data_IF_874876355382
#
_entry.id   IF_874876355382
#
_cell.length_a   1.000
_cell.length_b   1.000
_cell.length_c   1.000
_cell.angle_alpha   90.00
_cell.angle_beta   90.00
_cell.angle_gamma   90.00
#
_symmetry.space_group_name_H-M   'P 1'
#
loop_
_entity.id
_entity.type
_entity.pdbx_description
1 polymer ?
#
# COMPACT_ATOMS: atom_id res chain seq x y z
N UNK A 1 4.78 33.13 24.07
CA UNK A 1 4.30 32.02 23.68
C UNK A 1 4.95 31.05 22.57
N UNK A 2 5.42 29.90 22.83
CA UNK A 2 6.71 29.18 22.08
C UNK A 2 5.54 28.21 20.95
N UNK A 3 5.74 28.60 19.96
CA UNK A 3 4.96 27.50 19.00
C UNK A 3 5.91 26.76 18.07
N UNK A 4 5.14 25.70 18.41
CA UNK A 4 5.71 24.13 17.40
C UNK A 4 4.97 24.17 16.22
N UNK A 5 5.52 23.14 15.64
CA UNK A 5 5.46 22.74 13.80
C UNK A 5 5.57 21.77 13.62
N UNK A 6 4.63 21.29 12.88
CA UNK A 6 4.65 19.56 12.58
C UNK A 6 5.19 20.12 10.85
N UNK A 7 6.14 19.38 10.49
CA UNK A 7 6.44 19.21 8.78
C UNK A 7 6.13 18.26 8.50
N UNK A 8 4.73 18.04 7.58
CA UNK A 8 4.38 17.01 7.25
C UNK A 8 5.39 16.76 5.70
N UNK A 9 5.44 15.45 5.63
CA UNK A 9 6.64 14.82 4.42
C UNK A 9 5.57 13.51 4.04
N UNK A 10 5.73 13.43 2.59
CA UNK A 10 5.38 12.16 2.07
C UNK A 10 6.66 10.87 2.19
N UNK A 11 6.52 9.99 1.94
CA UNK A 11 7.55 9.03 2.35
C UNK A 11 9.19 9.22 1.40
N UNK A 12 9.01 9.70 0.52
CA UNK A 12 10.14 10.33 -0.60
C UNK A 12 10.65 11.56 0.16
N UNK A 13 10.17 12.21 1.46
CA UNK A 13 10.53 13.94 2.21
C UNK A 13 10.39 14.86 1.64
N UNK A 14 8.88 14.53 0.77
CA UNK A 14 8.60 16.03 -0.41
C UNK A 14 7.51 16.34 0.50
N UNK A 15 7.59 17.95 0.94
CA UNK A 15 6.71 18.11 1.56
C UNK A 15 5.29 18.40 0.67
N UNK A 16 3.94 17.63 1.79
CA UNK A 16 2.55 17.70 2.08
C UNK A 16 1.75 19.23 1.73
N UNK A 17 1.96 20.08 0.47
CA UNK A 17 1.52 20.97 0.97
C UNK A 17 -0.48 20.86 1.12
N UNK A 18 -0.30 22.08 1.63
CA UNK A 18 -1.72 22.39 2.24
C UNK A 18 -2.52 20.60 2.98
N UNK A 19 -1.77 19.97 3.63
CA UNK A 19 -2.09 18.82 3.76
C UNK A 19 -2.98 19.05 5.33
N UNK A 20 -4.37 18.49 5.08
CA UNK A 20 -5.21 18.55 6.28
C UNK A 20 -4.50 17.62 7.62
N UNK A 21 -4.71 18.00 8.76
CA UNK A 21 -4.17 17.16 10.16
C UNK A 21 -5.01 17.68 11.64
N UNK A 22 -5.25 16.92 12.24
CA UNK A 22 -5.60 16.88 13.28
C UNK A 22 -4.25 16.12 14.49
N UNK A 23 -4.35 16.86 15.85
CA UNK A 23 -3.97 16.83 16.73
C UNK A 23 -5.01 16.05 17.87
N UNK A 24 -4.55 15.16 18.29
CA UNK A 24 -5.37 14.03 19.05
C UNK A 24 -4.82 13.57 20.19
N UNK A 25 -5.29 13.88 21.36
CA UNK A 25 -5.10 13.08 22.80
C UNK A 25 -6.29 12.12 23.17
N UNK A 26 -6.23 10.39 23.05
CA UNK A 26 -6.97 9.78 22.91
C UNK A 26 -7.85 9.68 22.06
N UNK A 27 -9.37 9.72 22.15
CA UNK A 27 -10.56 10.08 21.31
C UNK A 27 -10.67 11.23 20.92
N UNK A 28 -9.88 12.21 21.61
CA UNK A 28 -10.61 13.86 21.62
C UNK A 28 -9.33 14.50 20.81
N UNK A 29 -10.39 15.31 20.06
CA UNK A 29 -9.48 16.22 19.37
C UNK A 29 -8.78 17.48 19.90
N UNK A 30 -7.70 17.26 19.69
CA UNK A 30 -7.06 19.09 20.64
C UNK A 30 -6.82 20.06 19.50
N UNK A 31 -6.75 20.04 18.63
CA UNK A 31 -7.27 20.84 17.22
C UNK A 31 -6.35 19.95 15.63
N UNK A 32 -7.49 21.11 15.02
CA UNK A 32 -7.20 20.29 13.57
C UNK A 32 -6.60 22.21 12.63
N UNK A 33 -6.29 21.37 11.52
CA UNK A 33 -6.61 22.63 10.42
C UNK A 33 -5.13 22.14 9.12
N UNK A 34 -4.68 22.74 7.94
CA UNK A 34 -4.40 22.48 7.00
C UNK A 34 -3.04 23.48 7.09
N UNK A 35 -2.01 22.23 6.65
CA UNK A 35 -0.39 22.98 6.79
C UNK A 35 -0.34 24.22 5.66
N UNK A 36 0.68 24.79 5.39
CA UNK A 36 1.29 25.86 4.50
C UNK A 36 1.77 25.26 3.36
N UNK A 37 1.66 25.86 2.26
CA UNK A 37 2.28 25.58 0.76
C UNK A 37 3.59 24.87 1.23
N UNK A 38 4.43 24.77 2.68
CA UNK A 38 5.67 23.98 2.98
C UNK A 38 5.42 22.80 3.29
N UNK A 39 4.06 22.29 3.88
CA UNK A 39 3.75 21.34 4.33
C UNK A 39 3.84 21.58 6.10
N UNK A 40 4.38 22.81 6.44
CA UNK A 40 4.47 23.36 7.69
C UNK A 40 2.75 23.87 8.57
N UNK A 41 2.80 22.85 9.64
CA UNK A 41 1.54 23.94 10.49
C UNK A 41 1.98 24.19 11.97
N UNK A 42 1.67 25.43 12.45
CA UNK A 42 2.10 26.00 13.30
C UNK A 42 0.70 25.79 14.45
N UNK A 43 0.78 25.41 15.85
CA UNK A 43 0.54 25.61 16.97
C UNK A 43 1.01 25.79 18.48
N UNK A 44 0.40 26.22 19.29
CA UNK A 44 0.76 26.77 20.62
C UNK A 44 1.31 25.39 21.43
N UNK A 45 2.49 25.24 21.85
CA UNK A 45 3.18 24.65 22.90
C UNK A 45 2.41 23.97 23.94
N UNK A 46 1.88 24.36 24.59
CA UNK A 46 0.68 24.21 25.49
C UNK A 46 -0.51 23.20 25.01
N UNK A 47 -0.79 22.93 24.07
CA UNK A 47 -1.64 22.20 23.40
C UNK A 47 -0.90 20.47 23.63
N UNK A 48 0.37 20.38 24.03
CA UNK A 48 0.81 18.70 23.50
C UNK A 48 1.60 18.67 24.74
N UNK A 49 1.83 19.69 26.04
CA UNK A 49 2.69 19.66 26.87
C UNK A 49 2.09 18.69 27.84
N UNK A 50 3.00 17.73 28.52
CA UNK A 50 2.96 16.58 28.95
C UNK A 50 1.54 15.56 28.54
N UNK A 51 1.20 15.55 27.42
CA UNK A 51 0.41 14.40 26.59
C UNK A 51 1.49 13.48 25.48
N UNK A 52 1.12 12.76 25.78
CA UNK A 52 1.11 11.84 24.26
C UNK A 52 -0.24 12.03 23.23
N UNK A 53 0.49 12.28 22.15
CA UNK A 53 -0.75 12.83 21.32
C UNK A 53 -0.21 12.05 20.28
N UNK A 54 -0.88 11.70 19.11
CA UNK A 54 -1.17 11.52 18.10
C UNK A 54 -1.69 12.98 16.56
N UNK A 55 -1.00 12.34 15.63
CA UNK A 55 -1.11 13.25 14.71
C UNK A 55 -2.04 12.05 13.21
N UNK A 56 -2.76 12.87 13.62
CA UNK A 56 -3.57 12.33 11.68
C UNK A 56 -3.86 13.33 11.08
N UNK A 57 -3.17 13.02 9.81
CA UNK A 57 -2.87 14.06 8.46
C UNK A 57 -3.39 13.20 7.52
N UNK A 58 -3.89 13.81 5.69
CA UNK A 58 -4.13 13.56 4.75
C UNK A 58 -3.37 14.82 3.55
N UNK A 59 -3.18 14.14 2.24
CA UNK A 59 -3.02 15.39 1.30
C UNK A 59 -4.44 16.03 1.06
N UNK A 60 -3.67 17.27 0.92
CA UNK A 60 -4.87 18.56 -0.24
C UNK A 60 -5.52 17.57 -1.25
N UNK A 61 -7.00 17.28 -1.05
CA UNK A 61 -7.82 16.80 -1.95
C UNK A 61 -8.21 15.42 -1.74
N UNK A 62 -7.31 14.62 -0.78
CA UNK A 62 -7.71 13.08 -0.34
C UNK A 62 -8.83 13.39 0.73
N UNK A 63 -9.86 12.33 0.79
CA UNK A 63 -10.76 12.36 1.50
C UNK A 63 -10.36 11.80 3.24
N UNK A 64 -10.87 12.60 4.10
CA UNK A 64 -10.61 12.39 5.03
C UNK A 64 -10.37 10.31 6.51
N UNK A 65 -10.99 9.43 5.76
CA UNK A 65 -10.92 8.11 5.84
C UNK A 65 -9.66 7.89 5.59
N UNK A 66 -8.87 8.38 4.61
CA UNK A 66 -7.54 8.02 3.93
C UNK A 66 -6.35 9.05 4.40
N UNK A 67 -7.31 9.41 5.82
CA UNK A 67 -5.70 9.67 7.01
C UNK A 67 -4.64 8.89 7.53
N UNK A 68 -4.00 9.19 7.32
CA UNK A 68 -2.78 8.68 7.89
C UNK A 68 -2.76 8.88 9.68
N UNK A 69 -2.45 7.85 10.42
CA UNK A 69 -2.18 8.51 12.11
C UNK A 69 -0.92 7.56 12.39
N UNK A 70 -0.51 8.84 12.94
CA UNK A 70 0.90 8.16 13.56
C UNK A 70 0.40 7.44 14.44
N UNK A 71 2.09 6.80 15.33
CA UNK A 71 1.47 6.31 16.48
C UNK A 71 1.50 7.13 18.15
N UNK A 72 1.37 6.95 19.02
CA UNK A 72 1.36 7.61 20.14
C UNK A 72 2.56 8.32 20.50
N UNK A 73 2.73 9.59 20.69
CA UNK A 73 4.14 10.01 20.91
C UNK A 73 4.70 11.77 22.09
N UNK A 74 5.53 11.54 22.92
CA UNK A 74 5.25 12.89 23.67
C UNK A 74 6.22 14.28 22.68
N UNK A 75 5.68 15.16 22.79
CA UNK A 75 6.43 16.57 22.31
C UNK A 75 7.38 16.30 22.70
N UNK A 76 9.27 16.18 22.15
CA UNK A 76 10.73 16.51 22.70
C UNK A 76 10.79 17.74 22.54
N UNK A 77 11.14 17.81 24.31
CA UNK A 77 11.67 18.73 24.62
C UNK A 77 13.04 19.56 23.65
N UNK A 78 12.94 21.07 23.55
CA UNK A 78 14.01 21.41 22.43
C UNK A 78 13.86 21.33 21.22
N UNK A 79 12.85 20.23 20.93
CA UNK A 79 12.45 20.57 19.17
C UNK A 79 11.64 21.59 19.15
N UNK A 80 11.63 22.11 18.46
CA UNK A 80 10.81 23.27 17.92
C UNK A 80 9.86 22.71 16.30
N UNK A 81 9.93 21.94 15.68
CA UNK A 81 9.70 21.08 14.27
C UNK A 81 10.16 19.60 14.47
N UNK A 82 8.59 18.62 14.77
CA UNK A 82 8.57 17.52 14.57
C UNK A 82 8.08 16.95 12.68
N UNK A 83 9.52 16.45 12.03
CA UNK A 83 8.91 16.38 10.93
C UNK A 83 8.08 14.64 11.27
N UNK A 84 6.88 14.53 10.36
CA UNK A 84 6.03 13.30 10.66
C UNK A 84 5.31 13.33 9.05
N UNK A 85 6.21 12.15 8.89
CA UNK A 85 5.89 11.11 7.48
C UNK A 85 4.86 10.59 7.24
N UNK A 86 4.37 10.75 6.34
CA UNK A 86 3.11 9.40 5.62
C UNK A 86 4.63 8.10 5.23
N UNK A 87 3.41 6.94 5.87
CA UNK A 87 4.19 5.85 5.39
C UNK A 87 3.99 5.72 3.81
N UNK A 88 5.33 4.72 3.00
CA UNK A 88 4.91 4.40 2.05
C UNK A 88 3.33 3.88 1.43
N UNK A 89 2.82 4.77 0.72
CA UNK A 89 1.35 3.58 0.52
C UNK A 89 1.80 3.18 -1.09
N UNK A 90 1.87 1.91 -1.36
CA UNK A 90 1.38 1.27 -2.55
C UNK A 90 0.51 1.45 -3.35
N UNK A 91 0.13 2.85 -3.50
CA UNK A 91 -0.63 2.57 -4.81
C UNK A 91 -0.47 1.93 -6.33
N UNK A 92 -1.41 0.88 -6.17
CA UNK A 92 -1.56 -0.03 -7.71
C UNK A 92 -2.20 0.78 -8.44
N UNK A 93 -1.38 1.30 -9.63
CA UNK A 93 -1.99 1.82 -10.56
C UNK A 93 -3.26 0.26 -10.85
N UNK A 94 -4.23 0.54 -11.63
CA UNK A 94 -4.97 -0.79 -12.44
C UNK A 94 -4.98 -0.74 -13.76
N UNK A 95 -4.05 -1.36 -13.84
CA UNK A 95 -4.28 -1.42 -15.90
C UNK A 95 -5.13 -2.14 -16.32
N UNK A 96 -6.19 -1.73 -16.97
CA UNK A 96 -7.17 -1.96 -17.79
C UNK A 96 -6.60 -3.29 -18.69
N UNK A 97 -6.74 -4.35 -17.85
CA UNK A 97 -6.68 -5.29 -19.42
C UNK A 97 -6.98 -5.45 -20.57
N UNK A 98 -6.64 -5.29 -21.58
CA UNK A 98 -7.56 -5.45 -22.69
C UNK A 98 -7.72 -6.93 -22.57
N UNK A 99 -8.54 -7.36 -22.58
CA UNK A 99 -9.26 -8.50 -23.16
C UNK A 99 -8.98 -9.04 -24.54
N UNK A 100 -7.55 -9.63 -24.51
CA UNK A 100 -7.73 -10.39 -26.00
C UNK A 100 -8.81 -11.27 -26.05
N UNK A 101 -9.88 -11.38 -27.57
CA UNK A 101 -10.92 -12.26 -27.92
C UNK A 101 -12.38 -12.18 -27.30
N UNK A 102 -12.43 -10.86 -26.97
CA UNK A 102 -13.67 -9.95 -26.47
C UNK A 102 -14.50 -11.06 -25.57
N UNK A 103 -14.42 -12.44 -24.96
CA UNK A 103 -14.91 -12.30 -23.41
C UNK A 103 -15.32 -11.50 -22.25
N UNK A 104 -16.34 -12.20 -22.19
CA UNK A 104 -16.84 -11.42 -20.78
C UNK A 104 -15.76 -11.46 -19.86
N UNK A 105 -15.59 -10.21 -19.21
CA UNK A 105 -14.10 -9.81 -18.41
C UNK A 105 -14.56 -10.37 -17.00
N UNK A 106 -14.50 -11.98 -16.70
CA UNK A 106 -14.25 -12.22 -15.10
C UNK A 106 -13.03 -12.05 -15.13
N UNK A 107 -12.49 -10.96 -14.09
CA UNK A 107 -10.92 -10.62 -13.71
C UNK A 107 -10.35 -11.68 -12.68
N UNK A 108 -9.36 -12.55 -13.47
CA UNK A 108 -8.81 -13.59 -12.52
C UNK A 108 -7.56 -13.21 -12.10
N UNK A 109 -7.16 -12.86 -11.07
CA UNK A 109 -6.34 -12.31 -10.10
C UNK A 109 -4.83 -13.39 -10.71
N UNK A 110 -4.01 -13.43 -10.93
CA UNK A 110 -2.85 -14.21 -11.33
C UNK A 110 -2.59 -14.34 -9.98
N UNK A 111 -1.78 -15.50 -9.87
CA UNK A 111 -0.90 -15.92 -8.65
C UNK A 111 0.80 -16.58 -9.29
N UNK A 112 1.43 -16.30 -8.37
CA UNK A 112 2.80 -17.00 -8.26
C UNK A 112 3.05 -18.30 -7.57
N UNK A 113 3.25 -19.76 -8.16
CA UNK A 113 3.57 -20.84 -6.57
C UNK A 113 5.22 -20.76 -6.42
N UNK A 114 5.33 -20.13 -5.26
CA UNK A 114 6.86 -20.35 -4.44
C UNK A 114 7.42 -21.66 -5.70
N UNK A 115 8.93 -21.57 -6.09
CA UNK A 115 9.96 -22.90 -6.43
C UNK A 115 10.66 -22.77 -5.42
N UNK A 116 11.33 -23.82 -5.94
CA UNK A 116 12.83 -24.33 -4.92
C UNK A 116 13.86 -23.32 -5.11
N UNK A 117 14.73 -22.63 -4.05
CA UNK A 117 15.77 -21.85 -4.47
C UNK A 117 15.10 -19.95 -5.07
N UNK A 118 13.74 -19.86 -5.04
CA UNK A 118 13.66 -18.28 -5.22
C UNK A 118 13.56 -17.92 -3.82
N UNK A 119 13.61 -16.09 -4.36
CA UNK A 119 14.24 -15.24 -3.39
C UNK A 119 13.10 -14.32 -3.52
N UNK A 120 12.52 -13.41 -2.71
CA UNK A 120 11.48 -12.63 -3.27
C UNK A 120 11.94 -11.20 -3.99
N UNK A 121 13.24 -11.00 -4.03
CA UNK A 121 13.90 -10.49 -5.25
C UNK A 121 13.54 -10.93 -6.48
N UNK A 122 14.04 -11.93 -6.73
CA UNK A 122 14.26 -12.89 -7.82
C UNK A 122 12.60 -13.05 -8.31
N UNK A 123 11.38 -13.46 -7.73
CA UNK A 123 9.77 -13.15 -7.98
C UNK A 123 9.34 -12.03 -8.17
N UNK A 124 9.77 -10.57 -7.69
CA UNK A 124 9.48 -9.37 -7.99
C UNK A 124 9.89 -9.17 -9.34
N UNK A 125 10.95 -9.31 -10.03
CA UNK A 125 11.92 -8.62 -10.77
C UNK A 125 11.52 -9.75 -12.20
N UNK A 126 10.89 -11.45 -11.99
CA UNK A 126 10.34 -12.23 -13.30
C UNK A 126 8.66 -11.56 -12.94
N UNK A 127 8.17 -11.15 -12.33
CA UNK A 127 6.65 -10.98 -11.99
C UNK A 127 6.75 -9.21 -12.97
N UNK A 128 7.95 -8.67 -12.98
CA UNK A 128 7.77 -7.21 -13.37
C UNK A 128 7.31 -6.31 -12.26
N UNK A 129 7.37 -6.42 -10.98
CA UNK A 129 6.65 -5.62 -9.46
C UNK A 129 7.06 -5.66 -8.70
N UNK A 130 7.49 -5.87 -7.07
CA UNK A 130 8.20 -5.40 -6.24
C UNK A 130 7.32 -6.41 -4.92
N UNK A 131 8.78 -6.38 -4.42
CA UNK A 131 8.52 -7.28 -3.61
C UNK A 131 7.81 -7.20 -2.02
N UNK A 132 7.55 -5.91 -1.86
CA UNK A 132 6.83 -5.14 -0.92
C UNK A 132 5.20 -4.90 -1.33
N UNK A 133 4.58 -5.18 -2.70
CA UNK A 133 3.47 -5.17 -3.60
C UNK A 133 2.67 -6.25 -3.18
N UNK A 134 4.08 -7.41 -3.63
CA UNK A 134 3.86 -9.04 -3.25
C UNK A 134 2.99 -9.16 -1.80
N UNK A 135 3.84 -8.82 -1.02
CA UNK A 135 4.04 -9.20 0.35
C UNK A 135 2.27 -8.55 0.60
N UNK A 136 1.70 -7.46 0.46
CA UNK A 136 0.85 -6.63 0.99
C UNK A 136 -0.43 -7.15 0.49
N UNK A 137 -0.42 -7.52 -0.63
CA UNK A 137 -1.69 -8.23 -1.44
C UNK A 137 -1.78 -9.82 -0.57
N UNK A 138 -0.92 -10.39 -0.12
CA UNK A 138 -0.67 -11.17 0.37
C UNK A 138 -0.89 -11.56 2.04
N UNK A 139 -1.32 -10.19 2.22
CA UNK A 139 -1.21 -9.55 3.84
C UNK A 139 -0.70 -10.29 4.62
N UNK A 140 0.88 -10.15 4.35
CA UNK A 140 2.41 -10.42 4.96
C UNK A 140 2.86 -9.66 5.47
N UNK A 141 4.03 -9.78 6.02
CA UNK A 141 4.73 -8.82 6.81
C UNK A 141 6.01 -8.11 6.34
N UNK A 142 6.42 -7.11 6.18
CA UNK A 142 8.10 -7.44 5.41
C UNK A 142 9.10 -7.94 6.54
N UNK A 143 8.64 -8.22 7.84
CA UNK A 143 9.68 -9.49 8.32
C UNK A 143 9.36 -10.62 7.76
N UNK A 144 8.36 -11.49 7.46
CA UNK A 144 8.18 -12.02 6.17
C UNK A 144 9.70 -12.84 5.42
N UNK A 145 10.11 -13.17 5.93
CA UNK A 145 11.76 -13.23 4.91
C UNK A 145 11.42 -15.00 4.58
N UNK A 146 10.80 -15.58 4.69
CA UNK A 146 10.73 -17.09 4.54
C UNK A 146 10.05 -17.39 3.52
N UNK A 147 10.28 -17.69 2.51
CA UNK A 147 9.44 -17.94 0.82
C UNK A 147 9.74 -19.72 1.21
N UNK A 148 8.55 -20.24 1.33
CA UNK A 148 8.05 -21.81 1.53
C UNK A 148 8.08 -22.44 -0.27
N UNK A 149 8.34 -23.25 -0.68
CA UNK A 149 8.51 -24.19 -1.51
C UNK A 149 6.74 -24.87 -1.53
N UNK A 150 5.79 -23.96 -2.79
CA UNK A 150 4.21 -24.37 -3.12
C UNK A 150 3.48 -23.68 -2.36
N UNK A 151 3.83 -22.40 -1.61
CA UNK A 151 3.43 -21.61 -0.87
C UNK A 151 2.93 -20.55 -2.69
N UNK A 152 1.69 -20.15 -2.45
CA UNK A 152 0.97 -19.61 -3.60
C UNK A 152 0.69 -17.86 -3.27
N UNK A 153 1.42 -17.31 -4.13
CA UNK A 153 1.68 -15.93 -3.45
C UNK A 153 0.08 -15.44 -5.10
N UNK A 154 -0.97 -14.20 -4.34
CA UNK A 154 -1.62 -13.37 -5.22
C UNK A 154 -0.33 -12.59 -5.55
N UNK A 155 -0.66 -12.24 -6.84
CA UNK A 155 0.41 -11.50 -7.84
C UNK A 155 -0.95 -9.73 -7.83
N UNK A 156 0.13 -8.44 -7.91
CA UNK A 156 -0.51 -7.42 -8.25
C UNK A 156 -1.39 -7.75 -9.33
N UNK A 157 -2.57 -7.04 -9.60
CA UNK A 157 -3.17 -6.58 -11.06
C UNK A 157 -1.97 -6.50 -12.15
N UNK A 158 -0.88 -5.51 -12.09
CA UNK A 158 -0.14 -5.41 -13.50
C UNK A 158 1.26 -6.59 -13.64
N UNK A 159 1.13 -7.38 -12.64
CA UNK A 159 2.23 -8.16 -12.64
C UNK A 159 2.32 -9.36 -13.92
N UNK A 160 3.19 -8.76 -14.77
CA UNK A 160 3.81 -9.66 -15.61
C UNK A 160 3.83 -11.15 -15.23
N UNK A 161 2.79 -11.84 -16.06
CA UNK A 161 2.37 -13.43 -15.74
C UNK A 161 3.73 -14.20 -15.65
N UNK A 162 4.35 -15.00 -14.94
CA UNK A 162 5.24 -16.23 -14.99
C UNK A 162 5.47 -16.90 -16.37
N UNK A 163 6.44 -17.22 -17.07
CA UNK A 163 6.80 -18.14 -17.91
C UNK A 163 6.59 -19.02 -17.91
N UNK A 164 7.12 -19.34 -16.33
CA UNK A 164 7.63 -20.93 -16.48
C UNK A 164 6.06 -21.80 -15.68
N UNK A 165 5.06 -21.08 -15.51
CA UNK A 165 4.20 -21.79 -14.76
C UNK A 165 2.59 -21.70 -16.48
N UNK A 166 3.13 -21.31 -17.15
CA UNK A 166 1.91 -21.86 -18.29
C UNK A 166 1.99 -23.45 -18.49
N UNK A 167 2.63 -24.29 -18.16
CA UNK A 167 2.87 -25.55 -18.92
C UNK A 167 1.75 -26.24 -17.30
N UNK A 168 1.45 -25.43 -16.74
CA UNK A 168 0.55 -26.70 -15.51
C UNK A 168 -1.06 -25.92 -16.06
N UNK A 169 -1.16 -24.77 -16.93
CA UNK A 169 -2.82 -24.65 -17.24
C UNK A 169 -2.70 -25.26 -18.73
N UNK A 170 -3.03 -26.85 -18.94
CA UNK A 170 -3.65 -27.06 -20.31
C UNK A 170 -5.05 -27.44 -19.69
N UNK A 171 -5.54 -26.01 -19.66
CA UNK A 171 -6.99 -26.40 -20.06
C UNK A 171 -8.26 -27.77 -19.62
N UNK A 172 -8.23 -27.77 -18.83
CA UNK A 172 -9.59 -28.51 -18.40
C UNK A 172 -10.67 -28.00 -18.36
N UNK A 173 -10.60 -27.22 -19.22
CA UNK A 173 -11.92 -26.86 -20.41
C UNK A 173 -12.33 -27.10 -21.72
N UNK A 174 -11.04 -27.77 -21.93
CA UNK A 174 -10.90 -27.99 -23.29
C UNK A 174 -11.60 -29.71 -22.99
N UNK A 175 -12.00 -30.47 -22.47
CA UNK A 175 -12.11 -31.83 -22.36
C UNK A 175 -13.10 -31.98 -22.43
N UNK A 176 -14.28 -30.33 -21.62
CA UNK A 176 -15.84 -30.64 -21.88
C UNK A 176 -16.55 -30.39 -23.24
N UNK A 177 -15.89 -29.82 -23.96
CA UNK A 177 -16.00 -29.24 -25.16
C UNK A 177 -16.01 -30.72 -26.22
N UNK A 178 -14.58 -31.34 -26.25
CA UNK A 178 -14.52 -32.78 -26.98
C UNK A 178 -15.87 -33.84 -26.64
N UNK A 179 -15.62 -33.96 -25.54
CA UNK A 179 -16.82 -34.91 -24.92
C UNK A 179 -18.36 -34.26 -25.28
N UNK A 180 -18.89 -32.72 -25.64
CA UNK A 180 -20.32 -32.55 -26.07
C UNK A 180 -20.06 -32.62 -27.67
N UNK A 181 -18.85 -32.99 -28.65
CA UNK A 181 -19.67 -32.86 -29.97
C UNK A 181 -19.02 -34.06 -30.10
N UNK A 182 -19.08 -35.55 -29.95
CA UNK A 182 -19.64 -36.69 -30.26
C UNK A 182 -20.24 -37.71 -29.99
N UNK A 183 -21.08 -36.99 -29.26
CA UNK A 183 -22.51 -37.23 -29.08
C UNK A 183 -23.68 -37.42 -29.76
N UNK A 184 -23.26 -35.86 -31.53
CA UNK A 184 -24.19 -35.51 -32.31
C UNK A 184 -23.30 -36.21 -34.02
N UNK A 185 -22.85 -37.00 -33.92
CA UNK A 185 -22.36 -37.96 -35.48
C UNK A 185 -22.88 -39.40 -35.09
#
# INVERSE_FOLDING_TARGET
MIKYQFEFLAANDTPLAGCNYQIMWGAKELKSGQADSKGIASFDSELVNNRKIRVRFWAKGQPKDAAFESIDFSWVENIVTQPVKAPVIYEMPLRETENKDGEKAEYRQAYYEVQSGDTWEKIARECETNVSLIKFINELSDDDSVLQKGLILLLPREAKRPSKQREGIKDENTKTVEKANNLRG
#
